data_IF_901509717457
#
_entry.id   IF_901509717457
#
_cell.length_a   1.000
_cell.length_b   1.000
_cell.length_c   1.000
_cell.angle_alpha   90.00
_cell.angle_beta   90.00
_cell.angle_gamma   90.00
#
_symmetry.space_group_name_H-M   'P 1'
#
loop_
_entity.id
_entity.type
_entity.pdbx_description
1 polymer ?
#
# COMPACT_ATOMS: atom_id res chain seq x y z
N UNK A 1 -76.21 25.09 45.86
CA UNK A 1 -75.34 24.95 45.46
C UNK A 1 -75.01 23.08 45.70
N UNK A 2 -74.97 22.84 44.48
CA UNK A 2 -74.08 22.51 42.90
C UNK A 2 -72.69 21.89 43.43
N UNK A 3 -72.74 20.91 43.57
CA UNK A 3 -72.41 20.05 42.13
C UNK A 3 -71.87 18.19 41.76
N UNK A 4 -72.53 17.49 40.64
CA UNK A 4 -72.63 16.62 41.05
C UNK A 4 -71.33 16.17 40.28
N UNK A 5 -70.88 14.58 40.77
CA UNK A 5 -69.53 14.26 40.20
C UNK A 5 -69.94 13.45 38.93
N UNK A 6 -69.00 14.00 37.79
CA UNK A 6 -69.24 13.76 36.31
C UNK A 6 -67.92 12.41 36.47
N UNK A 7 -68.14 11.07 35.95
CA UNK A 7 -66.81 10.52 35.31
C UNK A 7 -65.91 10.86 33.94
N UNK A 8 -64.93 10.84 34.41
CA UNK A 8 -63.81 10.87 33.37
C UNK A 8 -63.77 10.08 31.91
N UNK A 9 -64.38 10.50 30.75
CA UNK A 9 -64.23 9.81 29.48
C UNK A 9 -62.84 9.30 29.44
N UNK A 10 -62.38 7.75 29.25
CA UNK A 10 -60.92 7.27 28.94
C UNK A 10 -60.82 7.60 27.53
N UNK A 11 -60.03 7.96 26.48
CA UNK A 11 -59.61 8.13 25.34
C UNK A 11 -59.36 6.93 24.74
N UNK A 12 -59.86 7.33 23.66
CA UNK A 12 -60.14 5.79 23.14
C UNK A 12 -58.46 5.07 22.70
N UNK A 13 -58.39 3.71 22.34
CA UNK A 13 -56.78 3.29 22.14
C UNK A 13 -56.94 3.15 20.90
N UNK A 14 -55.82 3.81 20.87
CA UNK A 14 -54.78 3.76 19.42
C UNK A 14 -54.31 2.70 19.04
N UNK A 15 -55.13 2.42 17.96
CA UNK A 15 -55.13 1.20 17.48
C UNK A 15 -53.78 0.75 16.97
N UNK A 16 -53.21 -0.36 17.35
CA UNK A 16 -51.36 0.15 17.07
C UNK A 16 -51.62 -0.41 15.19
N UNK A 17 -50.82 0.78 15.03
CA UNK A 17 -50.19 1.21 13.63
C UNK A 17 -49.74 -0.18 12.87
N UNK A 18 -50.32 -1.13 12.11
CA UNK A 18 -49.27 -2.53 11.43
C UNK A 18 -47.70 -1.10 11.47
N UNK A 19 -47.09 -2.37 12.10
CA UNK A 19 -45.58 -1.85 11.83
C UNK A 19 -45.16 -2.74 10.55
N UNK A 20 -44.60 -1.41 9.48
CA UNK A 20 -44.50 -2.20 7.83
C UNK A 20 -43.49 -3.14 8.43
N UNK A 21 -43.70 -4.81 7.49
CA UNK A 21 -42.96 -5.44 7.60
C UNK A 21 -41.68 -4.16 6.68
N UNK A 22 -40.34 -4.44 7.60
CA UNK A 22 -39.37 -4.29 7.25
C UNK A 22 -38.82 -4.80 6.00
N UNK A 23 -38.88 -4.16 4.83
CA UNK A 23 -38.63 -4.72 3.14
C UNK A 23 -36.72 -4.58 3.66
N UNK A 24 -36.33 -6.04 3.27
CA UNK A 24 -35.22 -5.59 2.60
C UNK A 24 -35.12 -5.44 1.74
N UNK A 25 -33.46 -4.19 1.74
CA UNK A 25 -33.24 -3.53 1.00
C UNK A 25 -33.71 -3.92 -0.69
N UNK A 26 -34.16 -3.21 -1.84
CA UNK A 26 -34.54 -3.33 -3.09
C UNK A 26 -33.25 -4.10 -3.93
N UNK A 27 -33.29 -5.31 -4.08
CA UNK A 27 -32.51 -6.15 -4.36
C UNK A 27 -32.51 -6.48 -5.83
N UNK A 28 -31.54 -5.95 -6.81
CA UNK A 28 -31.38 -5.87 -8.15
C UNK A 28 -30.61 -6.87 -8.87
N UNK A 29 -30.27 -8.05 -10.00
CA UNK A 29 -29.25 -8.76 -10.30
C UNK A 29 -28.41 -7.79 -10.73
N UNK A 30 -27.08 -7.69 -10.76
CA UNK A 30 -26.03 -7.49 -11.27
C UNK A 30 -25.65 -7.81 -12.39
N UNK A 31 -25.82 -6.86 -13.51
CA UNK A 31 -25.30 -7.55 -14.97
C UNK A 31 -24.09 -7.88 -15.59
N UNK A 32 -22.68 -7.73 -14.21
CA UNK A 32 -21.87 -8.59 -14.70
C UNK A 32 -21.05 -9.91 -13.44
N UNK A 33 -21.72 -10.01 -12.53
CA UNK A 33 -21.79 -11.48 -11.65
C UNK A 33 -23.23 -12.01 -11.09
N UNK A 34 -23.97 -11.51 -12.04
CA UNK A 34 -25.32 -12.30 -12.18
C UNK A 34 -26.19 -12.30 -10.21
N UNK A 35 -24.90 -12.08 -9.28
CA UNK A 35 -25.82 -11.73 -7.95
C UNK A 35 -26.53 -11.09 -7.77
N UNK A 36 -27.91 -11.25 -6.66
CA UNK A 36 -28.40 -10.20 -6.10
C UNK A 36 -27.80 -9.18 -5.61
N UNK A 37 -28.28 -8.22 -5.76
CA UNK A 37 -27.17 -7.05 -4.58
C UNK A 37 -28.35 -6.06 -4.70
N UNK A 38 -28.36 -5.45 -3.13
CA UNK A 38 -28.89 -4.11 -2.68
C UNK A 38 -28.81 -3.16 -3.51
N UNK A 39 -29.44 -2.42 -4.77
CA UNK A 39 -29.43 -1.35 -5.40
C UNK A 39 -28.55 -0.34 -4.89
N UNK A 40 -27.91 0.15 -6.02
CA UNK A 40 -26.71 0.96 -6.03
C UNK A 40 -26.00 1.45 -7.13
N UNK A 41 -24.93 2.30 -6.80
CA UNK A 41 -24.24 2.91 -8.28
C UNK A 41 -22.59 1.37 -8.33
N UNK A 42 -22.44 0.93 -7.49
CA UNK A 42 -21.82 -0.16 -7.21
C UNK A 42 -22.76 -1.52 -7.29
N UNK A 43 -22.09 -2.62 -7.77
CA UNK A 43 -22.41 -3.69 -7.15
C UNK A 43 -21.32 -4.05 -5.72
N UNK A 44 -22.47 -4.46 -4.37
CA UNK A 44 -21.47 -5.24 -3.67
C UNK A 44 -20.62 -6.05 -3.43
N UNK A 45 -21.26 -6.70 -4.06
CA UNK A 45 -20.63 -8.22 -4.54
C UNK A 45 -19.36 -8.25 -5.21
N UNK A 46 -19.00 -8.10 -6.57
CA UNK A 46 -18.03 -8.03 -7.41
C UNK A 46 -17.21 -6.68 -7.69
N UNK A 47 -18.01 -5.18 -7.33
CA UNK A 47 -17.48 -4.12 -7.20
C UNK A 47 -17.90 -3.25 -8.54
N UNK A 48 -18.31 -4.18 -9.81
CA UNK A 48 -18.75 -3.09 -10.84
C UNK A 48 -19.61 -1.77 -10.84
N UNK A 49 -19.84 -1.26 -12.06
CA UNK A 49 -20.82 -0.36 -12.01
C UNK A 49 -22.12 -0.92 -12.37
N UNK A 50 -23.12 -1.02 -11.53
CA UNK A 50 -24.39 -1.32 -11.65
C UNK A 50 -25.31 -1.33 -12.44
N UNK A 51 -25.11 0.21 -12.98
CA UNK A 51 -26.01 0.61 -14.07
C UNK A 51 -25.49 0.55 -15.47
N UNK A 52 -24.09 0.00 -15.70
CA UNK A 52 -23.78 -0.05 -16.97
C UNK A 52 -23.42 -1.51 -17.10
N UNK A 53 -23.27 -2.34 -15.83
CA UNK A 53 -21.84 -3.33 -16.17
C UNK A 53 -20.95 -3.47 -16.38
N UNK A 54 -19.97 -2.57 -15.95
CA UNK A 54 -18.39 -2.48 -16.28
C UNK A 54 -17.77 -2.62 -14.87
N UNK A 55 -17.40 -3.72 -15.02
CA UNK A 55 -16.58 -4.58 -13.91
C UNK A 55 -14.79 -3.71 -14.15
N UNK A 56 -14.43 -3.04 -15.19
CA UNK A 56 -13.13 -2.32 -14.94
C UNK A 56 -13.27 -1.08 -14.00
N UNK A 57 -14.26 -0.37 -14.58
CA UNK A 57 -14.52 0.77 -13.55
C UNK A 57 -12.77 1.88 -13.66
N UNK A 58 -12.22 1.80 -14.65
CA UNK A 58 -11.43 2.85 -15.06
C UNK A 58 -11.06 4.24 -14.22
N UNK A 59 -12.40 4.50 -14.29
CA UNK A 59 -12.12 6.00 -13.51
C UNK A 59 -12.85 6.20 -11.90
N UNK A 60 -12.90 4.98 -11.47
CA UNK A 60 -13.00 4.81 -10.21
C UNK A 60 -12.26 3.19 -9.56
N UNK A 61 -10.89 3.92 -8.88
CA UNK A 61 -9.89 2.73 -8.44
C UNK A 61 -10.82 2.03 -7.09
N UNK A 62 -10.44 0.97 -6.99
CA UNK A 62 -11.30 0.00 -6.15
C UNK A 62 -11.18 0.02 -4.72
N UNK A 63 -9.85 1.27 -4.18
CA UNK A 63 -9.45 0.80 -2.67
C UNK A 63 -9.82 2.15 -2.73
N UNK A 64 -9.66 3.62 -3.37
CA UNK A 64 -10.59 5.16 -3.31
C UNK A 64 -10.80 5.31 -4.82
N UNK A 65 -12.39 5.37 -4.69
CA UNK A 65 -13.39 5.26 -5.84
C UNK A 65 -12.56 6.99 -6.09
N UNK A 66 -12.80 7.88 -5.45
CA UNK A 66 -12.44 9.55 -6.08
C UNK A 66 -11.00 9.51 -7.04
N UNK A 67 -10.53 8.43 -7.07
CA UNK A 67 -8.98 8.64 -7.73
C UNK A 67 -8.92 7.63 -9.05
N UNK A 68 -8.73 7.85 -10.27
CA UNK A 68 -8.69 7.07 -11.53
C UNK A 68 -7.99 6.22 -11.13
N UNK A 69 -7.70 5.06 -11.85
CA UNK A 69 -6.65 3.84 -11.92
C UNK A 69 -5.36 3.92 -12.30
N UNK A 70 -5.50 4.90 -13.02
CA UNK A 70 -4.49 5.89 -13.63
C UNK A 70 -4.23 6.96 -13.20
N UNK A 71 -3.40 7.02 -11.93
CA UNK A 71 -3.33 8.63 -11.03
C UNK A 71 -1.68 8.16 -10.36
N UNK A 72 -1.09 8.99 -10.18
CA UNK A 72 0.05 8.98 -10.11
C UNK A 72 0.21 9.71 -8.15
N UNK A 73 0.03 8.59 -7.05
CA UNK A 73 0.06 9.10 -5.72
C UNK A 73 0.85 8.29 -4.88
N UNK A 74 1.89 8.27 -4.46
CA UNK A 74 2.71 7.58 -3.56
C UNK A 74 1.73 7.17 -2.16
N UNK A 75 1.40 8.15 -1.64
CA UNK A 75 0.07 7.68 -0.49
C UNK A 75 -0.93 7.04 -0.64
N UNK A 76 -1.83 7.14 -1.73
CA UNK A 76 -3.08 6.27 -1.80
C UNK A 76 -2.54 4.82 -2.67
N UNK A 77 -1.16 4.67 -3.32
CA UNK A 77 -0.49 3.64 -3.58
C UNK A 77 0.16 2.62 -2.62
N UNK A 78 1.07 3.14 -2.07
CA UNK A 78 1.94 2.22 -0.94
C UNK A 78 0.66 2.54 0.60
N UNK A 79 -0.09 3.04 1.05
CA UNK A 79 -0.74 3.40 2.16
C UNK A 79 -2.46 2.68 1.63
N UNK A 80 -2.72 1.37 1.36
CA UNK A 80 -3.78 1.08 0.58
C UNK A 80 -4.79 1.54 2.02
N UNK A 81 -4.37 1.01 3.09
CA UNK A 81 -6.02 0.58 4.23
C UNK A 81 -6.07 2.63 4.52
N UNK A 82 -5.14 3.49 4.52
CA UNK A 82 -5.50 4.74 5.42
C UNK A 82 -6.87 5.22 4.34
N UNK A 83 -7.86 6.13 5.41
CA UNK A 83 -8.73 6.37 5.13
C UNK A 83 -8.59 7.92 4.03
N UNK A 84 -9.09 8.15 3.01
CA UNK A 84 -9.22 9.16 1.90
C UNK A 84 -8.97 10.50 2.93
N UNK A 85 -10.13 11.29 3.86
CA UNK A 85 -9.80 12.24 5.05
C UNK A 85 -8.68 12.07 5.91
N UNK A 86 -8.06 11.18 5.77
CA UNK A 86 -6.71 11.34 6.36
C UNK A 86 -5.38 11.44 5.78
N UNK A 87 -5.42 11.20 4.53
CA UNK A 87 -4.73 10.91 3.40
C UNK A 87 -3.97 12.46 2.80
N UNK A 88 -4.90 13.39 3.30
CA UNK A 88 -3.67 14.79 3.24
C UNK A 88 -3.05 14.75 4.56
N UNK A 89 -3.15 14.41 5.37
CA UNK A 89 -2.06 14.95 6.68
C UNK A 89 -0.89 13.78 6.25
N UNK A 90 -1.10 12.87 5.75
CA UNK A 90 0.29 11.58 5.02
C UNK A 90 1.05 12.83 3.48
N UNK A 91 0.20 13.54 3.31
CA UNK A 91 0.95 14.21 1.76
C UNK A 91 1.43 15.36 2.37
N UNK A 92 0.73 15.92 3.23
CA UNK A 92 1.78 17.30 4.16
C UNK A 92 3.17 16.70 4.64
N UNK A 93 2.67 15.82 5.43
CA UNK A 93 4.03 14.64 6.27
C UNK A 93 5.43 14.43 5.01
N UNK A 94 4.99 13.98 4.09
CA UNK A 94 5.63 13.57 2.87
C UNK A 94 6.51 14.93 2.62
N UNK A 95 5.68 15.63 1.68
CA UNK A 95 6.58 17.08 1.38
C UNK A 95 6.68 17.92 2.02
N UNK A 96 6.53 17.89 3.83
CA UNK A 96 7.29 18.80 4.69
C UNK A 96 9.00 18.56 5.13
N UNK A 97 8.68 16.39 4.96
CA UNK A 97 10.03 15.76 4.76
C UNK A 97 10.76 15.90 3.89
N UNK A 98 9.89 16.00 2.60
CA UNK A 98 11.04 15.98 1.72
C UNK A 98 11.70 17.70 1.70
N UNK A 99 11.12 18.69 2.12
CA UNK A 99 10.78 20.18 1.93
C UNK A 99 12.35 20.20 3.55
N UNK A 100 12.39 19.77 3.78
CA UNK A 100 13.23 19.32 5.15
C UNK A 100 14.74 18.67 4.59
N UNK A 101 14.67 17.56 3.97
CA UNK A 101 15.80 17.48 3.21
C UNK A 101 16.51 18.33 2.07
N UNK A 102 15.39 19.04 1.69
CA UNK A 102 16.28 20.04 0.85
C UNK A 102 16.52 21.03 1.32
N UNK A 103 16.28 21.10 2.72
CA UNK A 103 16.74 22.62 3.07
C UNK A 103 17.92 22.21 3.92
N UNK A 104 17.85 21.26 4.46
CA UNK A 104 19.30 20.69 4.86
C UNK A 104 20.62 20.75 3.88
N UNK A 105 20.19 19.96 2.39
CA UNK A 105 21.02 19.86 1.18
C UNK A 105 21.30 21.23 1.07
N UNK A 106 20.42 22.32 1.29
CA UNK A 106 20.90 23.67 0.73
C UNK A 106 22.02 24.08 2.18
N UNK A 107 21.60 23.81 2.85
CA UNK A 107 22.50 24.57 3.51
C UNK A 107 23.96 24.06 4.51
N UNK A 108 24.06 22.89 2.69
CA UNK A 108 25.62 22.06 2.66
C UNK A 108 25.33 21.07 4.20
N UNK A 109 24.83 20.56 4.69
CA UNK A 109 24.43 19.69 6.20
C UNK A 109 23.83 18.57 5.50
N UNK A 110 25.06 18.15 4.91
CA UNK A 110 24.65 16.78 4.20
C UNK A 110 24.82 15.50 4.96
N UNK A 111 25.24 15.20 5.99
CA UNK A 111 25.01 14.44 6.98
C UNK A 111 23.72 14.18 7.51
N UNK A 112 22.83 15.03 8.06
CA UNK A 112 22.23 14.71 8.90
C UNK A 112 20.58 15.14 7.53
N UNK A 113 20.98 15.58 6.42
CA UNK A 113 20.56 15.47 5.14
C UNK A 113 20.03 14.43 5.00
N UNK A 114 20.68 13.63 4.75
CA UNK A 114 20.93 11.92 4.75
C UNK A 114 20.58 11.14 5.64
N UNK A 115 20.66 11.38 6.47
CA UNK A 115 19.63 11.26 7.94
C UNK A 115 18.58 11.16 7.71
N UNK A 116 17.81 12.31 7.46
CA UNK A 116 16.41 12.74 7.27
C UNK A 116 15.90 12.23 5.85
N UNK A 117 16.58 11.57 4.88
CA UNK A 117 16.39 11.25 3.77
C UNK A 117 16.20 10.10 3.46
N UNK A 118 16.89 9.05 4.67
CA UNK A 118 16.67 7.48 5.00
C UNK A 118 15.93 7.13 5.49
N UNK A 119 15.37 8.37 6.34
CA UNK A 119 14.50 7.82 7.47
C UNK A 119 12.75 8.33 7.50
N UNK A 120 12.74 9.29 5.68
CA UNK A 120 11.89 9.64 5.74
C UNK A 120 10.42 8.82 5.44
N UNK A 121 10.45 7.49 4.70
CA UNK A 121 9.74 6.60 3.84
C UNK A 121 9.48 5.58 5.08
N UNK A 122 10.79 5.31 5.86
CA UNK A 122 10.59 4.26 7.14
C UNK A 122 9.73 4.83 7.92
N UNK A 123 9.75 5.91 8.86
CA UNK A 123 8.84 6.71 9.61
C UNK A 123 7.93 6.69 9.54
N UNK A 124 7.56 7.24 8.23
CA UNK A 124 5.79 7.67 7.45
C UNK A 124 5.29 6.17 7.27
N UNK A 125 6.04 5.18 7.15
CA UNK A 125 5.06 4.09 7.06
C UNK A 125 4.90 3.40 8.69
N UNK A 126 5.69 3.78 9.39
CA UNK A 126 5.88 3.51 10.86
C UNK A 126 4.40 4.40 11.23
N UNK A 127 4.45 4.85 10.68
CA UNK A 127 3.46 6.31 11.30
C UNK A 127 1.97 5.71 10.76
N UNK A 128 2.17 5.63 9.53
CA UNK A 128 0.74 4.97 8.71
C UNK A 128 0.23 3.61 9.15
N UNK A 129 1.63 2.48 9.85
CA UNK A 129 0.96 1.27 10.66
C UNK A 129 0.72 1.88 11.96
N UNK A 130 1.33 2.44 12.77
CA UNK A 130 -0.01 3.62 14.05
C UNK A 130 -0.99 3.71 13.30
N UNK A 131 -1.62 4.63 12.48
CA UNK A 131 -2.69 5.02 11.99
C UNK A 131 -3.68 4.32 12.39
N UNK A 132 -3.04 2.89 10.69
CA UNK A 132 -4.16 2.15 10.71
C UNK A 132 -4.73 1.15 12.00
N UNK A 133 -3.55 0.58 12.50
CA UNK A 133 -3.69 -0.11 13.64
C UNK A 133 -3.72 0.07 14.98
N UNK A 134 -3.75 1.33 15.70
CA UNK A 134 -4.98 1.48 16.91
C UNK A 134 -6.17 1.00 16.95
N UNK A 135 -6.74 0.53 15.56
CA UNK A 135 -7.89 0.09 15.24
C UNK A 135 -8.31 -1.18 14.95
N UNK A 136 -7.48 -2.40 14.96
CA UNK A 136 -7.44 -3.71 15.28
C UNK A 136 -6.45 -4.19 16.57
N UNK A 137 -6.83 -5.55 16.97
CA UNK A 137 -6.09 -5.79 18.00
C UNK A 137 -5.11 -7.46 16.91
N UNK A 138 -4.20 -6.95 17.04
CA UNK A 138 -3.01 -7.70 17.25
C UNK A 138 -1.69 -7.38 15.68
N UNK A 139 -2.02 -7.12 15.00
CA UNK A 139 -1.53 -6.77 13.73
C UNK A 139 -0.23 -6.07 13.89
N UNK A 140 0.14 -4.92 14.06
CA UNK A 140 1.55 -3.63 14.66
C UNK A 140 2.63 -4.72 14.74
N UNK A 141 3.22 -5.68 15.92
CA UNK A 141 4.17 -6.42 16.13
C UNK A 141 4.50 -7.42 14.90
N UNK A 142 3.42 -8.14 13.81
CA UNK A 142 3.51 -8.49 12.74
C UNK A 142 4.14 -7.98 11.64
N UNK A 143 3.77 -6.80 11.54
CA UNK A 143 4.46 -5.61 10.41
C UNK A 143 5.52 -5.20 10.86
N UNK A 144 5.25 -4.76 12.74
CA UNK A 144 6.71 -4.29 12.80
C UNK A 144 7.70 -5.37 12.70
N UNK A 145 7.84 -6.70 12.72
CA UNK A 145 8.38 -7.44 12.73
C UNK A 145 9.08 -8.15 11.37
N UNK A 146 8.08 -8.04 10.54
CA UNK A 146 9.16 -8.09 9.21
C UNK A 146 9.53 -6.83 8.86
N UNK A 147 9.15 -5.30 9.12
CA UNK A 147 10.11 -4.45 8.73
C UNK A 147 11.65 -4.80 9.48
N UNK A 148 11.48 -5.16 11.11
CA UNK A 148 12.90 -5.25 11.55
C UNK A 148 13.65 -6.39 10.76
N UNK A 149 12.81 -7.76 10.74
CA UNK A 149 13.65 -8.92 9.80
C UNK A 149 13.93 -8.43 8.54
N UNK A 150 13.52 -7.79 7.82
CA UNK A 150 13.79 -7.10 6.58
C UNK A 150 15.30 -6.54 7.11
N UNK A 151 15.09 -5.57 8.16
CA UNK A 151 16.60 -5.12 8.36
C UNK A 151 17.54 -5.34 8.63
N UNK A 152 17.50 -6.87 9.66
CA UNK A 152 18.42 -7.42 10.02
C UNK A 152 19.00 -8.16 8.71
N UNK A 153 18.40 -8.86 7.52
CA UNK A 153 18.46 -9.22 6.76
C UNK A 153 19.28 -8.38 5.46
N UNK A 154 19.10 -7.15 5.63
CA UNK A 154 19.55 -5.86 4.83
C UNK A 154 20.95 -5.33 5.30
N UNK A 155 20.94 -5.67 6.69
CA UNK A 155 22.49 -5.38 7.34
C UNK A 155 23.58 -6.04 7.25
N UNK A 156 23.09 -7.61 7.20
CA UNK A 156 23.74 -8.71 7.09
C UNK A 156 24.10 -9.08 5.53
N UNK A 157 23.10 -8.69 3.78
CA UNK A 157 22.88 -8.64 3.15
C UNK A 157 24.57 -7.72 2.84
N UNK A 158 24.63 -6.36 3.47
CA UNK A 158 25.80 -5.32 3.09
C UNK A 158 26.85 -5.71 3.57
N UNK A 159 26.80 -6.56 4.91
CA UNK A 159 27.88 -6.93 5.31
C UNK A 159 28.71 -7.75 3.80
N UNK A 160 28.16 -8.64 4.05
CA UNK A 160 27.95 -9.60 3.05
C UNK A 160 29.08 -9.41 1.55
N UNK A 161 27.62 -8.48 0.74
CA UNK A 161 28.36 -7.98 -0.32
C UNK A 161 29.12 -6.50 -0.29
N UNK A 162 29.34 -5.77 0.81
CA UNK A 162 30.13 -4.38 0.61
C UNK A 162 31.62 -4.99 0.18
N UNK A 163 32.02 -6.01 0.53
CA UNK A 163 33.70 -6.15 0.39
C UNK A 163 33.96 -6.45 -1.12
N UNK A 164 32.88 -7.19 -1.81
CA UNK A 164 32.51 -7.32 -3.43
C UNK A 164 32.65 -6.19 -4.43
N UNK A 165 31.16 -5.44 -3.97
CA UNK A 165 30.93 -4.31 -4.50
C UNK A 165 32.83 -3.46 -4.14
N UNK A 166 33.07 -3.29 -3.48
CA UNK A 166 34.04 -2.36 -3.16
C UNK A 166 35.57 -2.64 -3.92
N UNK A 167 35.69 -4.40 -4.16
CA UNK A 167 36.62 -4.84 -4.92
C UNK A 167 36.38 -4.77 -6.62
N UNK A 168 35.09 -4.86 -7.04
CA UNK A 168 34.38 -4.28 -8.42
C UNK A 168 35.02 -2.90 -8.86
N UNK A 169 34.50 -1.50 -8.03
CA UNK A 169 35.07 -0.29 -8.61
C UNK A 169 36.25 -0.33 -8.47
N UNK A 170 37.09 -0.94 -7.97
CA UNK A 170 38.59 -0.54 -7.94
C UNK A 170 38.72 -1.29 -9.09
N UNK A 171 38.55 -2.76 -9.72
CA UNK A 171 39.53 -3.71 -10.47
C UNK A 171 38.84 -3.30 -11.62
N UNK A 172 37.29 -2.43 -11.79
CA UNK A 172 37.07 -2.11 -13.19
C UNK A 172 36.89 -3.22 -14.60
N UNK A 173 37.07 -4.80 -13.57
CA UNK A 173 36.51 -5.55 -14.36
C UNK A 173 35.07 -5.64 -14.92
N UNK A 174 34.53 -5.41 -16.21
CA UNK A 174 33.26 -5.57 -16.39
C UNK A 174 33.11 -6.74 -16.93
N UNK A 175 33.74 -7.97 -17.53
CA UNK A 175 33.21 -9.28 -17.83
C UNK A 175 32.39 -10.18 -16.57
N UNK A 176 33.05 -10.24 -15.62
CA UNK A 176 32.28 -11.37 -14.65
C UNK A 176 31.64 -10.92 -13.94
N UNK A 177 32.37 -9.55 -13.32
CA UNK A 177 31.32 -8.37 -12.14
C UNK A 177 30.02 -8.06 -12.84
N UNK A 178 30.30 -7.55 -14.11
CA UNK A 178 28.89 -7.27 -14.33
C UNK A 178 27.62 -7.31 -14.28
N UNK A 179 27.79 -9.01 -14.36
CA UNK A 179 26.65 -10.24 -14.05
C UNK A 179 26.34 -10.37 -12.83
N UNK A 180 27.41 -10.02 -11.68
CA UNK A 180 27.63 -10.42 -10.80
C UNK A 180 26.70 -9.14 -9.97
N UNK A 181 27.34 -7.45 -10.35
CA UNK A 181 26.56 -6.84 -9.94
C UNK A 181 25.30 -6.16 -10.48
N UNK A 182 25.01 -6.45 -11.56
CA UNK A 182 23.88 -5.94 -12.62
C UNK A 182 22.37 -6.94 -12.45
N UNK A 183 22.74 -7.94 -12.40
CA UNK A 183 22.05 -9.43 -12.08
C UNK A 183 22.33 -10.05 -10.41
N UNK A 184 22.89 -10.72 -10.22
CA UNK A 184 22.89 -11.72 -8.91
C UNK A 184 22.77 -10.52 -7.50
N UNK A 185 23.16 -9.53 -7.78
CA UNK A 185 23.19 -8.17 -6.22
C UNK A 185 21.79 -8.31 -6.32
N UNK A 186 21.10 -7.44 -7.48
CA UNK A 186 19.91 -6.96 -7.40
C UNK A 186 18.86 -8.05 -6.96
N UNK A 187 18.38 -9.09 -7.70
CA UNK A 187 17.85 -10.59 -7.21
C UNK A 187 17.58 -11.23 -6.11
N UNK A 188 19.55 -10.93 -5.80
CA UNK A 188 19.31 -11.43 -4.59
C UNK A 188 18.67 -10.67 -3.27
N UNK A 189 19.03 -9.63 -3.49
CA UNK A 189 18.19 -8.35 -2.78
C UNK A 189 16.74 -8.34 -2.36
N UNK A 190 16.10 -9.03 -3.78
CA UNK A 190 14.85 -8.75 -3.67
C UNK A 190 13.84 -9.90 -3.38
N UNK A 191 15.09 -11.07 -3.54
CA UNK A 191 14.54 -12.31 -2.84
C UNK A 191 14.63 -12.26 -0.94
N UNK A 192 15.61 -11.52 -0.74
CA UNK A 192 16.18 -11.32 1.01
C UNK A 192 15.00 -10.30 1.02
N UNK A 193 14.09 -9.74 0.60
CA UNK A 193 12.96 -8.60 0.94
C UNK A 193 11.67 -9.51 0.76
N UNK A 194 11.92 -10.29 0.04
CA UNK A 194 10.52 -11.77 -0.01
C UNK A 194 10.31 -12.50 1.13
N UNK A 195 11.47 -12.68 1.50
CA UNK A 195 11.65 -13.72 2.49
C UNK A 195 10.81 -13.98 3.91
N UNK A 196 10.58 -12.35 4.52
CA UNK A 196 9.61 -11.82 5.41
C UNK A 196 7.88 -12.42 5.09
N UNK A 197 7.69 -11.67 3.92
CA UNK A 197 6.33 -11.71 3.83
C UNK A 197 5.81 -13.79 3.73
N UNK A 198 6.94 -14.20 2.38
CA UNK A 198 7.03 -15.26 2.05
C UNK A 198 6.74 -16.23 3.09
N UNK A 199 7.89 -16.26 4.49
CA UNK A 199 8.11 -16.76 5.46
C UNK A 199 6.07 -16.27 6.32
N UNK A 200 5.24 -15.08 6.46
CA UNK A 200 4.10 -15.31 6.72
C UNK A 200 3.03 -16.32 6.26
N UNK A 201 3.41 -15.98 4.68
CA UNK A 201 2.17 -16.72 3.81
C UNK A 201 2.83 -18.18 4.11
N UNK A 202 3.31 -18.73 4.47
CA UNK A 202 3.57 -20.10 5.19
C UNK A 202 3.06 -20.54 6.51
N UNK A 203 2.99 -19.58 7.40
CA UNK A 203 3.30 -19.91 9.08
C UNK A 203 2.01 -19.00 9.53
N UNK A 204 0.68 -18.40 8.55
CA UNK A 204 -0.37 -17.73 8.73
C UNK A 204 -1.21 -17.86 7.72
N UNK A 205 -2.08 -18.47 8.36
CA UNK A 205 -3.44 -19.08 7.47
C UNK A 205 -4.61 -18.17 7.37
N UNK A 206 -4.32 -17.63 8.55
CA UNK A 206 -5.57 -16.24 8.87
C UNK A 206 -5.61 -15.11 7.95
N UNK A 207 -4.37 -14.36 7.67
CA UNK A 207 -3.87 -13.69 6.45
C UNK A 207 -4.24 -13.65 5.14
N UNK A 208 -5.43 -12.94 5.28
CA UNK A 208 -5.90 -13.96 3.63
C UNK A 208 -5.70 -12.74 2.34
N UNK A 209 -6.18 -11.71 2.91
CA UNK A 209 -6.02 -10.65 2.08
C UNK A 209 -5.17 -10.44 1.05
N UNK A 210 -4.96 -9.58 -0.01
CA UNK A 210 -3.71 -9.33 -0.81
C UNK A 210 -3.44 -8.13 -0.39
N UNK A 211 -4.15 -7.61 0.13
CA UNK A 211 -3.60 -5.93 0.81
C UNK A 211 -2.90 -6.33 1.98
N UNK A 212 -3.20 -7.57 2.80
CA UNK A 212 -1.92 -7.93 4.05
C UNK A 212 -0.35 -8.14 3.48
N UNK A 213 -0.69 -9.05 1.96
CA UNK A 213 0.51 -9.41 1.41
C UNK A 213 1.09 -7.81 0.73
N UNK A 214 0.16 -7.14 0.32
CA UNK A 214 1.20 -5.35 -0.25
C UNK A 214 1.92 -5.28 1.31
N UNK A 215 1.41 -4.93 2.86
CA UNK A 215 1.54 -4.33 3.38
C UNK A 215 3.13 -4.49 4.20
N UNK A 216 2.73 -6.08 4.38
CA UNK A 216 4.49 -7.16 4.82
C UNK A 216 5.62 -6.73 3.17
N UNK A 217 5.10 -6.50 2.54
CA UNK A 217 6.03 -6.75 1.42
C UNK A 217 6.61 -5.25 1.12
N UNK A 218 5.96 -4.35 2.06
CA UNK A 218 6.42 -2.80 1.89
C UNK A 218 7.17 -2.46 3.24
N UNK A 219 6.51 -3.06 4.19
CA UNK A 219 7.13 -2.91 5.54
C UNK A 219 8.91 -3.61 5.22
N UNK A 220 9.01 -5.11 4.49
CA UNK A 220 9.90 -5.75 4.63
C UNK A 220 11.03 -4.71 3.44
N UNK A 221 11.02 -4.44 2.89
CA UNK A 221 11.35 -3.95 1.65
C UNK A 221 11.77 -2.52 2.00
N UNK A 222 10.87 -1.71 2.70
CA UNK A 222 11.44 -0.31 3.26
C UNK A 222 12.81 -0.84 4.64
N UNK A 223 12.28 -1.66 5.67
CA UNK A 223 13.23 -2.15 6.91
C UNK A 223 14.84 -3.04 5.70
N UNK A 224 14.69 -3.74 4.94
CA UNK A 224 15.92 -3.68 4.42
C UNK A 224 16.53 -2.87 3.71
N UNK A 225 15.97 -1.43 2.91
CA UNK A 225 16.31 -0.70 1.89
C UNK A 225 17.07 0.50 2.84
N UNK A 226 16.35 0.35 3.96
CA UNK A 226 16.94 1.61 5.38
C UNK A 226 18.11 0.86 5.75
N UNK A 227 18.08 -0.28 6.03
CA UNK A 227 19.38 -1.04 6.41
C UNK A 227 20.46 -1.26 5.59
N UNK A 228 20.24 -1.65 4.41
CA UNK A 228 21.53 -1.57 2.97
C UNK A 228 22.00 -0.17 3.10
N UNK A 229 21.44 1.28 3.09
CA UNK A 229 21.48 2.25 2.91
C UNK A 229 21.86 3.23 4.23
N UNK A 230 21.51 2.98 5.44
CA UNK A 230 21.78 3.42 6.37
C UNK A 230 23.38 3.02 6.59
N UNK A 231 23.62 1.88 6.28
CA UNK A 231 25.10 0.82 6.60
C UNK A 231 26.12 1.37 5.58
N UNK A 232 25.40 1.87 4.23
CA UNK A 232 26.23 1.92 3.07
C UNK A 232 26.76 3.17 3.35
N UNK A 233 25.71 4.69 4.10
CA UNK A 233 26.13 5.76 4.09
C UNK A 233 26.58 6.09 5.63
N UNK A 234 27.27 5.01 6.46
CA UNK A 234 27.67 5.36 7.97
C UNK A 234 28.39 5.61 7.64
N UNK A 235 30.00 5.99 7.01
CA UNK A 235 31.44 6.41 6.83
C UNK A 235 30.98 8.14 6.83
N UNK A 236 30.04 8.26 5.78
CA UNK A 236 29.92 9.44 5.42
C UNK A 236 29.07 10.47 7.15
N UNK A 237 28.42 9.88 7.58
CA UNK A 237 27.45 10.32 9.18
C UNK A 237 28.68 10.40 10.05
N UNK A 238 30.26 9.61 10.08
CA UNK A 238 30.72 10.08 10.94
C UNK A 238 32.38 10.71 10.51
N UNK A 239 31.80 11.17 9.72
CA UNK A 239 32.93 12.82 8.82
C UNK A 239 32.40 13.75 9.21
N UNK A 240 32.64 14.72 8.52
CA UNK A 240 32.59 16.56 9.03
C UNK A 240 31.39 16.66 8.44
N UNK A 241 30.46 17.38 9.13
CA UNK A 241 29.05 17.68 8.94
C UNK A 241 28.82 18.67 8.03
N UNK A 242 29.80 19.55 7.32
CA UNK A 242 29.74 20.52 6.42
C UNK A 242 30.79 19.80 5.26
N UNK A 243 30.40 19.35 4.16
CA UNK A 243 30.62 18.66 2.57
C UNK A 243 31.21 19.90 1.90
N UNK A 244 32.37 19.22 1.15
CA UNK A 244 33.02 20.30 0.05
C UNK A 244 32.43 19.53 -1.38
N UNK A 245 31.48 19.63 -1.70
CA UNK A 245 30.93 19.12 -3.39
C UNK A 245 29.96 20.42 -4.25
N UNK A 246 29.38 19.49 -4.79
CA UNK A 246 28.64 20.16 -5.94
C UNK A 246 27.09 19.91 -4.87
N UNK A 247 26.41 20.84 -4.68
CA UNK A 247 24.89 20.91 -4.15
C UNK A 247 24.34 19.98 -5.03
N UNK A 248 24.06 20.38 -6.40
CA UNK A 248 22.95 19.26 -7.04
C UNK A 248 23.60 18.00 -7.10
N UNK A 249 24.89 17.52 -7.32
CA UNK A 249 25.01 16.23 -7.07
C UNK A 249 24.57 15.32 -5.93
N UNK A 250 25.16 16.13 -4.43
CA UNK A 250 24.37 15.70 -3.42
C UNK A 250 22.85 15.35 -3.07
N UNK A 251 22.11 16.43 -4.04
CA UNK A 251 20.59 16.15 -3.72
C UNK A 251 20.43 15.15 -4.82
N UNK A 252 20.87 15.20 -5.92
CA UNK A 252 20.65 13.83 -6.92
C UNK A 252 21.20 12.32 -5.86
N UNK A 253 21.95 12.26 -5.32
CA UNK A 253 22.08 11.13 -4.51
C UNK A 253 21.44 10.65 -3.38
N UNK A 254 21.01 11.87 -2.58
CA UNK A 254 19.97 11.78 -1.32
C UNK A 254 18.54 11.77 -1.97
N UNK A 255 17.97 12.08 -2.82
CA UNK A 255 16.74 11.67 -4.23
C UNK A 255 16.86 10.08 -4.48
N UNK A 256 18.08 9.26 -4.74
CA UNK A 256 18.09 8.47 -5.12
C UNK A 256 18.08 7.59 -4.50
N UNK A 257 18.94 8.08 -3.03
CA UNK A 257 19.21 6.89 -1.65
C UNK A 257 17.98 6.78 -0.69
N UNK A 258 17.79 7.79 -1.25
CA UNK A 258 16.43 7.99 0.54
C UNK A 258 15.04 7.96 -0.03
N UNK A 259 15.28 7.83 -1.36
CA UNK A 259 13.52 7.90 -1.86
C UNK A 259 13.65 6.81 -2.97
N UNK A 260 14.14 7.02 -4.36
CA UNK A 260 13.63 6.00 -5.54
C UNK A 260 14.31 4.75 -5.31
N UNK A 261 15.81 4.12 -4.46
CA UNK A 261 15.71 2.98 -4.38
C UNK A 261 14.55 2.18 -3.07
N UNK A 262 13.88 3.09 -1.48
CA UNK A 262 13.25 2.51 -1.40
C UNK A 262 11.80 2.28 -2.06
N UNK A 263 11.19 3.21 -3.13
CA UNK A 263 9.91 3.55 -3.15
C UNK A 263 9.76 2.24 -4.61
N UNK A 264 11.00 2.22 -5.41
CA UNK A 264 11.38 0.98 -6.43
C UNK A 264 11.63 -0.53 -5.71
N UNK A 265 12.23 -0.70 -4.82
CA UNK A 265 12.05 -2.12 -3.99
C UNK A 265 10.50 -2.22 -3.17
N UNK A 266 10.09 -0.96 -2.33
CA UNK A 266 8.87 -1.51 -1.76
C UNK A 266 7.93 -1.45 -2.89
N UNK A 267 8.16 -1.10 -3.83
CA UNK A 267 7.02 -1.33 -5.01
C UNK A 267 7.05 -3.05 -5.45
N UNK A 268 8.26 -3.11 -6.12
CA UNK A 268 8.58 -4.66 -6.45
C UNK A 268 8.32 -5.77 -5.71
N UNK A 269 8.99 -5.31 -4.58
CA UNK A 269 8.59 -6.47 -3.44
C UNK A 269 6.88 -6.91 -3.00
N UNK A 270 6.54 -5.34 -2.63
CA UNK A 270 4.67 -5.26 -2.49
C UNK A 270 3.56 -6.09 -3.43
N UNK A 271 4.38 -5.79 -5.00
CA UNK A 271 3.78 -6.73 -6.02
C UNK A 271 3.36 -8.25 -5.63
N UNK A 272 4.61 -8.66 -5.69
CA UNK A 272 4.93 -9.90 -5.60
C UNK A 272 4.46 -10.77 -4.41
N UNK A 273 4.34 -10.28 -3.13
CA UNK A 273 4.34 -10.44 -2.13
C UNK A 273 2.52 -10.08 -2.53
N UNK A 274 1.87 -9.65 -2.87
CA UNK A 274 0.67 -9.34 -2.97
C UNK A 274 -0.32 -10.01 -4.27
N UNK A 275 0.52 -10.79 -5.26
CA UNK A 275 0.36 -11.28 -6.12
C UNK A 275 0.16 -12.88 -5.92
N UNK A 276 0.64 -13.21 -4.54
CA UNK A 276 1.24 -14.35 -3.82
C UNK A 276 0.05 -14.81 -2.88
N UNK A 277 -0.45 -13.45 -1.97
CA UNK A 277 -1.43 -13.79 -1.23
C UNK A 277 -3.01 -14.23 -2.41
N UNK A 278 -2.81 -13.03 -3.55
CA UNK A 278 -3.97 -13.24 -4.08
C UNK A 278 -4.04 -15.04 -4.70
N UNK A 279 -3.50 -15.49 -4.70
CA UNK A 279 -3.36 -17.32 -5.01
C UNK A 279 -4.30 -17.75 -3.98
N UNK A 280 -4.26 -17.40 -2.62
CA UNK A 280 -5.33 -18.19 -2.05
C UNK A 280 -7.18 -18.22 -2.34
N UNK A 281 -7.06 -17.33 -3.02
CA UNK A 281 -8.49 -17.09 -3.72
C UNK A 281 -8.94 -17.83 -4.61
N UNK A 282 -10.40 -18.26 -5.27
CA UNK A 282 -10.56 -18.93 -6.70
C UNK A 282 -10.50 -17.59 -7.83
N UNK A 283 -9.32 -18.08 -8.20
CA UNK A 283 -9.65 -16.87 -9.65
C UNK A 283 -10.20 -17.03 -10.50
N UNK A 284 -11.01 -18.02 -10.72
CA UNK A 284 -11.78 -18.49 -12.07
C UNK A 284 -13.08 -17.75 -12.17
N UNK A 285 -13.58 -17.65 -10.95
CA UNK A 285 -14.99 -16.59 -11.36
C UNK A 285 -14.59 -15.23 -11.41
N UNK A 286 -13.56 -14.52 -10.96
CA UNK A 286 -13.40 -13.62 -10.92
C UNK A 286 -12.32 -12.51 -12.23
N UNK A 287 -12.12 -13.13 -13.03
CA UNK A 287 -11.82 -12.83 -14.91
C UNK A 287 -10.42 -12.15 -14.25
N UNK A 288 -9.13 -12.09 -14.04
CA UNK A 288 -7.94 -12.18 -13.73
C UNK A 288 -7.22 -11.59 -15.12
N UNK A 289 -7.01 -9.98 -15.05
CA UNK A 289 -6.14 -9.88 -15.89
C UNK A 289 -4.65 -10.40 -15.69
N UNK A 290 -4.20 -10.89 -16.91
CA UNK A 290 -2.84 -11.95 -16.90
C UNK A 290 -1.59 -10.26 -16.23
N UNK A 291 -2.20 -9.46 -15.95
CA UNK A 291 -1.17 -8.03 -14.83
C UNK A 291 -1.03 -8.94 -13.70
N UNK A 292 -2.27 -9.38 -13.12
CA UNK A 292 -2.07 -9.34 -11.60
C UNK A 292 -2.03 -10.73 -11.34
N UNK A 293 -1.40 -11.46 -12.23
CA UNK A 293 -0.52 -13.31 -12.16
C UNK A 293 0.70 -13.21 -11.24
N UNK A 294 0.92 -14.12 -10.25
CA UNK A 294 2.20 -14.63 -9.77
C UNK A 294 3.12 -14.25 -11.00
N UNK A 295 3.45 -15.31 -12.23
CA UNK A 295 4.19 -14.87 -12.76
C UNK A 295 4.63 -13.74 -13.42
N UNK A 296 3.65 -12.71 -13.97
CA UNK A 296 3.89 -11.67 -14.51
C UNK A 296 4.62 -10.58 -13.57
N UNK A 297 4.14 -10.62 -12.19
CA UNK A 297 4.63 -9.69 -11.18
C UNK A 297 5.93 -10.20 -10.73
N UNK A 298 6.66 -11.29 -10.75
CA UNK A 298 7.61 -11.91 -10.72
C UNK A 298 8.72 -11.61 -11.94
N UNK A 299 8.15 -11.67 -12.79
CA UNK A 299 9.29 -11.10 -13.92
C UNK A 299 9.35 -9.77 -14.43
N UNK A 300 7.92 -8.98 -13.94
CA UNK A 300 8.32 -7.32 -13.79
C UNK A 300 9.13 -6.71 -12.84
N UNK A 301 8.76 -7.54 -11.52
CA UNK A 301 9.95 -7.12 -10.42
C UNK A 301 10.74 -7.37 -10.67
N UNK A 302 11.53 -8.73 -11.13
CA UNK A 302 12.62 -9.31 -11.47
C UNK A 302 13.80 -8.37 -11.94
N UNK A 303 12.92 -8.02 -13.72
CA UNK A 303 13.01 -7.30 -14.77
C UNK A 303 13.43 -5.85 -14.63
N UNK A 304 12.37 -5.09 -13.57
CA UNK A 304 12.87 -4.25 -13.14
C UNK A 304 14.39 -3.79 -12.70
N UNK A 305 14.25 -4.97 -11.40
CA UNK A 305 15.47 -4.73 -10.55
C UNK A 305 16.99 -4.97 -11.00
N UNK A 306 16.83 -6.29 -12.55
CA UNK A 306 17.94 -6.06 -13.07
C UNK A 306 18.53 -4.76 -14.43
N UNK A 307 17.53 -4.09 -14.88
CA UNK A 307 17.31 -3.21 -15.79
C UNK A 307 18.13 -2.32 -14.71
N UNK A 308 17.32 -2.10 -14.03
CA UNK A 308 18.55 -0.19 -12.97
C UNK A 308 19.49 -0.91 -12.59
N UNK A 309 19.37 -2.12 -11.78
CA UNK A 309 21.15 -2.86 -11.98
C UNK A 309 22.22 -2.91 -12.89
N UNK A 310 21.65 -3.00 -14.35
CA UNK A 310 22.66 -3.21 -15.13
C UNK A 310 22.87 -1.54 -15.16
N UNK A 311 22.00 -0.85 -15.56
CA UNK A 311 21.79 0.68 -15.80
C UNK A 311 23.31 1.18 -14.60
N UNK A 312 22.85 1.01 -13.48
CA UNK A 312 23.69 1.30 -12.75
C UNK A 312 25.14 1.47 -12.64
N UNK A 313 25.90 0.13 -13.28
CA UNK A 313 27.35 -0.28 -14.21
C UNK A 313 27.18 0.10 -15.34
N UNK A 314 26.53 0.52 -16.32
CA UNK A 314 26.45 0.88 -17.56
C UNK A 314 26.69 2.25 -17.57
N UNK A 315 25.41 3.18 -16.59
CA UNK A 315 25.40 4.91 -16.97
C UNK A 315 25.99 5.45 -16.24
N UNK A 316 27.61 5.96 -16.42
CA UNK A 316 28.24 6.77 -15.84
C UNK A 316 27.59 8.23 -15.93
N UNK A 317 26.64 8.65 -16.23
CA UNK A 317 25.92 9.59 -15.75
C UNK A 317 24.94 10.13 -14.75
N UNK A 318 25.19 10.53 -13.74
CA UNK A 318 24.45 10.89 -12.49
C UNK A 318 23.12 11.43 -12.48
N UNK A 319 22.60 11.99 -13.13
CA UNK A 319 21.51 12.28 -13.82
C UNK A 319 20.60 11.96 -14.58
N UNK A 320 21.16 10.94 -15.95
CA UNK A 320 20.66 10.10 -16.60
C UNK A 320 20.16 8.88 -15.67
N UNK A 321 20.96 8.54 -14.83
CA UNK A 321 20.50 7.56 -14.06
C UNK A 321 19.13 7.59 -12.93
N UNK A 322 19.52 8.94 -11.92
CA UNK A 322 18.05 9.41 -11.35
C UNK A 322 16.90 9.70 -12.35
N UNK A 323 17.24 10.07 -13.41
CA UNK A 323 15.99 10.34 -14.14
C UNK A 323 15.09 8.72 -14.80
N UNK A 324 16.54 8.09 -15.21
CA UNK A 324 16.23 6.48 -15.27
C UNK A 324 15.62 5.94 -14.04
N UNK A 325 15.53 6.01 -12.72
CA UNK A 325 15.27 5.52 -11.91
C UNK A 325 14.08 6.33 -11.62
N UNK A 326 13.85 7.35 -11.37
CA UNK A 326 12.40 8.19 -11.18
C UNK A 326 11.54 7.42 -12.03
N UNK A 327 11.84 7.69 -13.42
CA UNK A 327 10.40 6.84 -14.58
C UNK A 327 10.10 5.27 -14.18
N UNK A 328 11.24 4.61 -13.22
CA UNK A 328 10.47 3.09 -13.23
C UNK A 328 10.16 3.55 -11.91
N UNK A 329 10.45 3.60 -10.86
CA UNK A 329 9.84 4.72 -9.84
C UNK A 329 7.83 4.58 -10.22
N UNK A 330 7.85 5.60 -10.61
CA UNK A 330 6.70 6.17 -11.45
C UNK A 330 5.97 5.07 -12.21
N UNK A 331 6.70 4.12 -12.93
CA UNK A 331 6.06 2.89 -13.92
C UNK A 331 5.62 1.52 -12.88
N UNK A 332 6.82 1.47 -12.20
CA UNK A 332 6.51 0.49 -10.78
C UNK A 332 5.07 0.84 -9.86
N UNK A 333 5.22 2.01 -9.64
CA UNK A 333 4.08 2.57 -8.68
C UNK A 333 2.49 2.32 -9.46
N UNK A 334 2.20 2.84 -10.88
CA UNK A 334 1.50 2.20 -11.30
C UNK A 334 1.20 1.13 -12.17
N UNK A 335 1.78 0.37 -11.51
CA UNK A 335 1.75 -1.75 -12.02
C UNK A 335 1.38 -2.07 -10.83
N UNK A 336 1.52 -1.28 -9.64
CA UNK A 336 0.96 -1.60 -8.03
C UNK A 336 0.05 -1.23 -8.46
N UNK A 337 -0.45 -0.14 -8.78
CA UNK A 337 -2.21 0.62 -8.38
C UNK A 337 -3.08 -0.67 -9.52
N UNK A 338 -2.85 -0.78 -10.34
CA UNK A 338 -3.07 -1.68 -11.60
C UNK A 338 -3.62 -3.30 -10.74
N UNK A 339 -2.37 -3.83 -10.08
CA UNK A 339 -2.34 -5.09 -9.27
C UNK A 339 -3.18 -4.78 -8.22
N UNK A 340 -3.01 -4.04 -7.30
CA UNK A 340 -4.25 -3.70 -6.54
C UNK A 340 -5.77 -3.38 -6.97
N UNK A 341 -5.98 -2.94 -8.24
CA UNK A 341 -7.01 -2.61 -8.26
C UNK A 341 -7.93 -3.98 -8.64
N UNK A 342 -6.95 -4.56 -9.67
CA UNK A 342 -7.52 -6.25 -9.92
C UNK A 342 -7.42 -7.16 -8.97
N UNK A 343 -6.47 -6.89 -8.00
CA UNK A 343 -6.92 -7.82 -6.88
C UNK A 343 -8.29 -7.70 -5.82
N UNK A 344 -8.36 -6.34 -5.66
CA UNK A 344 -9.69 -6.18 -4.77
C UNK A 344 -10.94 -6.73 -5.77
N UNK A 345 -11.21 -6.11 -7.00
CA UNK A 345 -12.21 -7.19 -7.77
C UNK A 345 -11.86 -8.02 -7.90
N UNK A 346 -10.90 -9.12 -7.90
CA UNK A 346 -10.70 -10.74 -8.07
C UNK A 346 -11.16 -11.32 -6.19
N UNK A 347 -10.91 -10.03 -4.95
CA UNK A 347 -11.62 -10.61 -4.10
C UNK A 347 -13.26 -10.73 -4.10
N UNK A 348 -13.88 -10.38 -5.09
CA UNK A 348 -15.01 -10.85 -4.96
C UNK A 348 -16.07 -11.49 -4.61
N UNK A 349 -16.10 -12.96 -4.02
CA UNK A 349 -16.14 -13.96 -3.52
C UNK A 349 -16.31 -14.10 -2.19
N UNK A 350 -17.25 -14.54 -1.64
CA UNK A 350 -17.83 -15.14 -0.19
C UNK A 350 -18.00 -13.98 0.60
N UNK A 351 -18.79 -12.58 0.35
CA UNK A 351 -19.37 -11.87 1.70
C UNK A 351 -20.68 -11.96 1.36
N UNK A 352 -21.85 -12.60 2.19
CA UNK A 352 -23.09 -12.97 2.28
C UNK A 352 -23.47 -10.71 2.63
N UNK A 353 -24.92 -10.95 2.70
CA UNK A 353 -25.63 -9.57 3.07
C UNK A 353 -25.25 -9.62 4.45
N UNK A 354 -24.18 -8.84 4.88
CA UNK A 354 -24.56 -8.50 6.36
C UNK A 354 -25.22 -6.95 7.10
N UNK A 355 -25.42 -6.78 8.06
CA UNK A 355 -25.91 -5.42 8.11
C UNK A 355 -25.90 -4.62 8.03
N UNK A 356 -26.57 -3.31 8.19
CA UNK A 356 -26.20 -1.93 7.88
C UNK A 356 -25.48 -1.27 8.71
N UNK A 357 -24.36 -0.97 8.31
CA UNK A 357 -23.36 0.16 9.17
C UNK A 357 -22.43 1.10 7.90
N UNK A 358 -22.20 2.11 8.42
CA UNK A 358 -21.66 3.17 7.97
C UNK A 358 -20.81 2.96 7.41
N UNK A 359 -20.41 3.42 5.89
CA UNK A 359 -18.50 3.49 5.11
C UNK A 359 -18.02 4.35 5.66
N UNK A 360 -16.89 3.70 6.05
CA UNK A 360 -15.54 4.86 6.52
C UNK A 360 -15.17 5.76 4.90
N UNK A 361 -15.80 5.40 3.99
CA UNK A 361 -14.61 6.32 2.49
C UNK A 361 -16.33 7.50 2.87
N UNK A 362 -17.12 6.65 2.38
CA UNK A 362 -18.48 8.04 2.23
C UNK A 362 -19.60 8.44 3.41
N UNK A 363 -19.40 7.84 4.34
CA UNK A 363 -19.85 7.96 5.72
C UNK A 363 -21.67 7.49 5.39
N UNK A 364 -21.89 7.33 4.35
CA UNK A 364 -23.32 6.78 4.02
C UNK A 364 -23.89 4.94 4.74
N UNK A 365 -25.02 5.00 5.67
CA UNK A 365 -25.43 4.26 5.88
C UNK A 365 -25.52 2.92 4.63
N UNK A 366 -24.79 1.67 4.76
CA UNK A 366 -25.22 1.07 3.45
C UNK A 366 -24.82 -0.79 4.20
N UNK A 367 -25.60 -1.52 3.63
CA UNK A 367 -25.65 -3.17 3.39
C UNK A 367 -23.60 -3.13 4.18
N UNK A 368 -23.48 -3.81 4.80
CA UNK A 368 -21.52 -4.57 4.65
C UNK A 368 -21.53 -5.89 3.78
N UNK A 369 -20.95 -5.26 2.75
CA UNK A 369 -20.60 -5.85 1.45
C UNK A 369 -19.45 -5.89 1.28
N UNK A 370 -18.50 -6.74 0.31
CA UNK A 370 -16.93 -6.91 0.10
C UNK A 370 -16.90 -5.06 -0.65
N UNK A 371 -17.49 -5.22 -1.27
CA UNK A 371 -17.67 -3.36 -1.85
C UNK A 371 -18.83 -2.06 -1.19
N UNK A 372 -18.77 -1.09 -1.00
CA UNK A 372 -19.71 -0.24 -0.74
C UNK A 372 -20.88 0.02 -1.97
N UNK A 373 -22.19 -0.08 -1.74
CA UNK A 373 -22.79 -0.14 -2.91
C UNK A 373 -23.07 1.52 -3.28
N UNK A 374 -22.67 2.20 -2.59
CA UNK A 374 -22.55 3.53 -2.72
C UNK A 374 -21.63 4.40 -3.75
N UNK A 375 -20.16 4.39 -2.69
CA UNK A 375 -19.44 4.04 -3.73
C UNK A 375 -18.24 3.87 -4.37
N UNK A 376 -18.82 2.13 -3.78
CA UNK A 376 -17.87 1.70 -4.68
C UNK A 376 -16.36 1.19 -3.84
N UNK A 377 -16.37 1.72 -2.80
CA UNK A 377 -14.88 1.60 -2.05
C UNK A 377 -14.77 0.01 -1.97
N UNK A 378 -13.76 -0.65 -1.58
CA UNK A 378 -13.81 -2.03 -1.10
C UNK A 378 -13.28 -2.05 0.37
N UNK A 379 -14.25 -2.96 0.68
CA UNK A 379 -13.84 -2.63 2.51
C UNK A 379 -12.49 -3.21 3.29
N UNK A 380 -11.84 -4.54 2.03
CA UNK A 380 -10.56 -4.39 3.03
C UNK A 380 -9.78 -3.10 2.64
N UNK A 381 -10.21 -2.23 1.88
CA UNK A 381 -9.03 -1.48 1.98
C UNK A 381 -9.96 -0.25 3.14
N UNK A 382 -10.92 -0.03 3.37
CA UNK A 382 -11.37 0.56 4.00
C UNK A 382 -12.13 0.46 5.38
N UNK A 383 -11.08 -0.08 6.54
CA UNK A 383 -11.67 -0.61 7.74
C UNK A 383 -11.92 0.93 8.48
N UNK A 384 -12.95 0.68 9.40
CA UNK A 384 -13.26 1.62 10.66
C UNK A 384 -12.20 2.15 11.12
N UNK A 385 -12.14 3.36 11.52
CA UNK A 385 -11.45 4.37 12.75
C UNK A 385 -12.52 4.17 14.31
N UNK A 386 -11.34 4.61 15.32
CA UNK A 386 -12.31 3.82 16.45
C UNK A 386 -13.42 5.44 16.99
N UNK A 387 -13.01 6.65 15.64
CA UNK A 387 -13.66 8.03 16.29
C UNK A 387 -15.21 7.95 16.26
N UNK A 388 -15.98 6.79 15.71
CA UNK A 388 -17.19 6.31 15.22
C UNK A 388 -17.75 4.92 16.12
N UNK A 389 -16.99 4.45 17.18
CA UNK A 389 -17.70 3.24 17.73
C UNK A 389 -17.70 3.50 18.97
N UNK A 390 -18.84 3.51 19.31
CA UNK A 390 -19.63 3.47 20.66
C UNK A 390 -19.05 3.03 21.57
N UNK A 391 -18.93 3.80 22.42
CA UNK A 391 -18.11 2.45 23.82
C UNK A 391 -19.23 1.71 24.10
N UNK A 392 -18.87 0.55 24.13
CA UNK A 392 -19.72 -1.18 24.44
C UNK A 392 -19.10 -0.61 25.59
N UNK A 393 -20.40 -0.57 26.37
CA UNK A 393 -20.44 -0.75 27.89
C UNK A 393 -20.27 -1.95 28.53
#
# INVERSE_FOLDING_TARGET
MTDEGGPKKRPPAETPIPSEPHSGPELVACPHCENMVPAGEFCGHCGAHLTWGVASRQHAFAAVPSEPVVHLSIVSTLFPHLPHRRGGAFRWALLAGVATVVILAALHLFAPATIAAVFLLPVLYGLYLYEVEVYESEPWLLIGTTMVAGAILGYVFTILTGGAVARLAISGDVGTNFVFAGVVIPIVAQALMLAGPVFLYFFRARLREPLDGLTFGVASALGFTFATTLTATWPLLAGPLVGTGSTIDWALRLLTAGILFMLINASTTSVVAAALWLQRYDLRKAGRGWEASLPATVVIAAGAQVVLGILAVTVPDLALQVGLRALAAVAVLMYVRLVIHRSLLAEGAAHEIGPDAPCPECHRIVPTMAFCPACGVARAASKPTRMHAEPRG
#
